data_IF_081127417727
#
_entry.id   IF_081127417727
#
_cell.length_a   1.000
_cell.length_b   1.000
_cell.length_c   1.000
_cell.angle_alpha   90.00
_cell.angle_beta   90.00
_cell.angle_gamma   90.00
#
_symmetry.space_group_name_H-M   'P 1'
#
loop_
_entity.id
_entity.type
_entity.pdbx_description
1 polymer ?
#
# COMPACT_ATOMS: atom_id res chain seq x y z
N UNK A 1 5.56 -10.34 17.21
CA UNK A 1 4.98 -10.38 18.10
C UNK A 1 3.83 -11.56 17.13
N UNK A 2 3.28 -12.80 17.41
CA UNK A 2 2.63 -13.84 16.99
C UNK A 2 1.50 -14.00 17.33
N UNK A 3 0.15 -14.16 16.81
CA UNK A 3 -1.11 -14.82 17.48
C UNK A 3 -1.71 -15.86 16.79
N UNK A 4 -2.56 -16.43 16.43
CA UNK A 4 -3.82 -17.07 16.25
C UNK A 4 -5.06 -16.64 16.11
N UNK A 5 -5.11 -15.26 17.13
CA UNK A 5 -6.41 -14.09 17.64
C UNK A 5 -6.00 -12.84 17.33
N UNK A 6 -6.84 -12.12 17.61
CA UNK A 6 -7.09 -10.71 17.28
C UNK A 6 -5.69 -10.12 18.21
N UNK A 7 -5.71 -8.57 17.67
CA UNK A 7 -4.22 -7.97 17.62
C UNK A 7 -4.85 -6.35 18.24
N UNK A 8 -4.87 -6.19 19.28
CA UNK A 8 -5.40 -4.47 19.59
C UNK A 8 -4.02 -4.14 20.04
N UNK A 9 -3.09 -2.57 19.84
CA UNK A 9 -2.64 -2.52 19.48
C UNK A 9 -3.20 -0.85 20.22
N UNK A 10 -3.30 -0.39 21.41
CA UNK A 10 -3.50 0.94 22.09
C UNK A 10 -2.68 1.98 22.87
N UNK A 11 -2.30 2.73 22.22
CA UNK A 11 -1.51 3.67 22.73
C UNK A 11 0.01 3.26 22.90
N UNK A 12 1.33 3.89 23.82
CA UNK A 12 2.49 3.46 24.00
C UNK A 12 3.23 3.47 22.53
N UNK A 13 4.38 2.99 23.01
CA UNK A 13 5.82 3.06 22.07
C UNK A 13 5.95 1.75 22.14
N UNK A 14 6.20 1.18 20.43
CA UNK A 14 6.83 -0.25 20.23
C UNK A 14 7.69 0.14 19.50
N UNK A 15 9.09 -0.27 18.99
CA UNK A 15 10.47 -0.97 18.19
C UNK A 15 10.54 -2.27 17.86
N UNK A 16 10.22 -2.40 16.81
CA UNK A 16 10.49 -4.11 16.30
C UNK A 16 10.92 -4.34 15.08
N UNK A 17 12.34 -5.33 15.84
CA UNK A 17 13.30 -5.97 14.43
C UNK A 17 12.97 -7.00 14.25
N UNK A 18 12.98 -7.57 12.95
CA UNK A 18 12.93 -8.79 13.04
C UNK A 18 14.18 -9.26 11.62
N UNK A 19 14.67 -10.32 11.76
CA UNK A 19 15.58 -10.73 10.00
C UNK A 19 14.89 -12.14 10.16
N UNK A 20 13.88 -12.62 10.65
CA UNK A 20 13.50 -14.11 10.27
C UNK A 20 12.54 -14.23 8.06
N UNK A 21 13.65 -15.54 7.88
CA UNK A 21 13.20 -15.38 6.13
C UNK A 21 11.92 -16.10 6.25
N UNK A 22 11.06 -15.91 5.15
CA UNK A 22 9.73 -17.21 4.99
C UNK A 22 10.27 -18.48 4.93
N UNK A 23 9.62 -19.13 5.67
CA UNK A 23 9.66 -20.79 5.47
C UNK A 23 8.51 -21.74 5.00
N UNK A 24 8.66 -22.88 4.53
CA UNK A 24 8.21 -23.66 3.69
C UNK A 24 7.31 -24.97 4.79
N UNK A 25 6.31 -24.70 4.66
CA UNK A 25 5.53 -26.02 5.78
C UNK A 25 4.35 -25.84 5.51
N UNK A 26 3.91 -27.11 5.79
CA UNK A 26 2.67 -28.11 5.08
C UNK A 26 1.96 -27.31 4.17
N UNK A 27 3.09 -27.15 2.90
CA UNK A 27 2.88 -27.40 1.62
C UNK A 27 2.53 -25.51 1.75
N UNK A 28 3.00 -24.77 2.05
CA UNK A 28 2.69 -23.45 1.60
C UNK A 28 4.07 -22.58 2.49
N UNK A 29 4.02 -21.31 2.07
CA UNK A 29 5.12 -20.35 2.73
C UNK A 29 4.61 -19.62 3.40
N UNK A 30 5.22 -19.87 4.93
CA UNK A 30 4.71 -19.19 6.15
C UNK A 30 6.04 -17.46 5.92
N UNK A 31 5.80 -16.33 5.82
CA UNK A 31 6.51 -15.54 6.06
C UNK A 31 7.00 -15.02 7.11
N UNK A 32 7.77 -14.69 7.80
CA UNK A 32 7.97 -13.70 9.05
C UNK A 32 7.32 -12.41 9.09
N UNK A 33 6.83 -11.60 10.27
CA UNK A 33 6.26 -10.45 10.37
C UNK A 33 6.72 -9.92 11.79
N UNK A 34 7.10 -8.50 11.64
CA UNK A 34 7.22 -7.64 12.98
C UNK A 34 6.27 -7.72 13.62
N UNK A 35 4.89 -7.91 13.43
CA UNK A 35 3.38 -8.25 13.99
C UNK A 35 2.58 -9.21 12.89
N UNK A 36 2.12 -10.16 13.31
CA UNK A 36 1.50 -11.63 12.69
C UNK A 36 0.44 -11.72 13.65
N UNK A 37 -0.67 -12.02 12.81
CA UNK A 37 -2.16 -12.21 13.40
C UNK A 37 -3.41 -12.83 12.77
N UNK A 38 -3.62 -13.85 12.61
CA UNK A 38 -4.51 -14.57 11.77
C UNK A 38 -6.31 -14.59 11.58
N UNK A 39 -6.59 -13.71 13.16
CA UNK A 39 -7.47 -12.55 13.34
C UNK A 39 -6.95 -11.06 12.47
N UNK A 40 -8.35 -9.97 13.54
CA UNK A 40 -8.69 -8.52 13.19
C UNK A 40 -7.77 -8.35 14.14
N UNK A 41 -6.78 -6.87 13.55
CA UNK A 41 -6.20 -5.89 14.24
C UNK A 41 -6.49 -4.68 14.23
N UNK A 42 -6.48 -4.51 15.55
CA UNK A 42 -6.46 -3.04 15.76
C UNK A 42 -5.25 -2.13 16.07
N UNK A 43 -5.32 -0.77 15.15
CA UNK A 43 -3.75 -0.18 15.61
C UNK A 43 -4.45 1.49 16.14
N UNK A 44 -4.58 1.73 17.43
CA UNK A 44 -4.80 3.37 17.71
C UNK A 44 -3.87 3.15 18.72
N UNK A 45 -3.37 5.15 18.33
CA UNK A 45 -3.01 5.70 19.74
C UNK A 45 -1.76 5.72 19.35
N UNK A 46 -0.79 4.69 18.67
CA UNK A 46 0.75 3.64 19.22
C UNK A 46 1.29 4.73 18.23
N UNK A 47 2.42 5.07 18.39
CA UNK A 47 3.72 5.02 17.92
C UNK A 47 4.75 3.09 17.88
N UNK A 48 4.68 2.95 16.25
CA UNK A 48 5.51 1.79 16.03
C UNK A 48 6.31 2.15 14.79
N UNK A 49 7.20 0.90 14.93
CA UNK A 49 8.69 1.38 14.55
C UNK A 49 8.90 -0.16 13.71
N UNK A 50 8.81 -0.57 12.78
CA UNK A 50 8.92 -2.23 12.70
C UNK A 50 10.13 -1.96 11.33
N UNK A 51 11.01 -2.48 11.11
CA UNK A 51 12.15 -3.05 10.50
C UNK A 51 12.17 -4.66 10.34
N UNK A 52 11.83 -4.83 9.31
CA UNK A 52 12.26 -6.29 8.80
C UNK A 52 12.99 -6.40 7.69
N UNK A 53 13.99 -7.57 7.67
CA UNK A 53 15.14 -7.38 6.56
C UNK A 53 15.09 -8.97 6.17
N UNK A 54 13.78 -10.18 6.55
CA UNK A 54 14.59 -10.64 5.97
C UNK A 54 13.84 -11.34 4.83
N UNK A 55 14.36 -12.51 3.77
CA UNK A 55 13.35 -12.50 3.10
C UNK A 55 11.54 -12.60 2.48
N UNK A 56 11.59 -12.62 2.19
CA UNK A 56 9.74 -12.39 1.99
C UNK A 56 9.14 -11.64 3.66
N UNK A 57 10.02 -10.88 4.20
CA UNK A 57 9.83 -10.00 5.58
C UNK A 57 8.72 -9.38 5.62
N UNK A 58 7.23 -9.53 6.34
CA UNK A 58 6.41 -8.31 6.53
C UNK A 58 6.54 -7.42 7.65
N UNK A 59 6.22 -6.47 7.45
CA UNK A 59 5.79 -5.24 8.82
C UNK A 59 5.21 -5.96 9.85
N UNK A 60 3.75 -5.73 8.92
CA UNK A 60 2.27 -5.96 9.28
C UNK A 60 1.73 -6.98 9.04
N UNK A 61 1.32 -8.53 8.98
CA UNK A 61 0.69 -9.02 8.65
C UNK A 61 -0.29 -9.53 9.21
N UNK A 62 -1.91 -9.26 8.57
CA UNK A 62 -2.98 -9.55 9.31
C UNK A 62 -4.02 -10.80 8.12
N UNK A 63 -4.17 -11.80 8.74
CA UNK A 63 -5.34 -12.66 7.66
C UNK A 63 -6.47 -12.44 7.99
N UNK A 64 -7.20 -11.47 9.04
CA UNK A 64 -8.37 -10.44 9.18
C UNK A 64 -8.16 -9.35 8.29
N UNK A 65 -9.38 -8.36 9.14
CA UNK A 65 -9.37 -6.77 8.83
C UNK A 65 -8.14 -5.86 9.63
N UNK A 66 -8.12 -5.19 9.09
CA UNK A 66 -6.89 -4.04 9.77
C UNK A 66 -7.12 -2.63 10.02
N UNK A 67 -7.55 -2.06 10.96
CA UNK A 67 -7.89 -0.69 11.22
C UNK A 67 -6.89 -0.21 11.82
N UNK A 68 -6.45 0.98 11.37
CA UNK A 68 -5.39 2.26 11.65
C UNK A 68 -5.74 3.65 12.13
N UNK A 69 -5.91 3.67 12.99
CA UNK A 69 -6.03 5.46 13.72
C UNK A 69 -5.36 5.50 14.52
N UNK A 70 -5.05 7.34 14.51
CA UNK A 70 -4.47 8.31 15.58
C UNK A 70 -2.90 7.57 15.80
N UNK A 71 -1.99 7.22 15.18
CA UNK A 71 -0.97 6.03 15.36
C UNK A 71 0.08 6.90 14.39
N UNK A 72 1.49 6.65 14.59
CA UNK A 72 2.39 7.03 13.81
C UNK A 72 3.15 5.75 13.51
N UNK A 73 2.85 5.27 12.46
CA UNK A 73 3.41 4.39 11.82
C UNK A 73 5.11 4.22 10.84
N UNK A 74 6.00 3.55 11.45
CA UNK A 74 7.65 3.95 10.56
C UNK A 74 7.65 2.30 10.22
N UNK A 75 7.41 2.11 8.98
CA UNK A 75 7.57 0.63 8.71
C UNK A 75 8.76 0.56 7.61
N UNK A 76 9.97 -0.33 7.89
CA UNK A 76 10.59 -0.72 6.57
C UNK A 76 10.91 -2.05 6.70
N UNK A 77 10.75 -2.57 5.05
CA UNK A 77 10.93 -4.10 5.09
C UNK A 77 11.82 -4.02 3.74
N UNK A 78 13.10 -4.96 4.38
CA UNK A 78 14.19 -4.72 2.83
C UNK A 78 14.73 -6.49 2.43
N UNK A 79 13.55 -7.20 2.87
CA UNK A 79 13.84 -8.10 2.02
C UNK A 79 13.54 -8.59 0.92
N UNK A 80 13.72 -9.18 0.24
CA UNK A 80 13.58 -10.14 -0.89
C UNK A 80 12.40 -10.96 -1.54
N UNK A 81 12.24 -11.13 -2.61
CA UNK A 81 11.15 -12.60 -2.66
C UNK A 81 11.79 -13.67 -2.03
N UNK A 82 11.27 -14.21 -1.70
CA UNK A 82 11.51 -15.83 -1.39
C UNK A 82 10.70 -16.73 -2.30
N UNK A 83 11.58 -17.66 -2.94
CA UNK A 83 10.62 -18.66 -4.12
C UNK A 83 10.99 -20.28 -3.15
N UNK A 84 10.37 -20.85 -3.14
CA UNK A 84 10.56 -22.33 -3.03
C UNK A 84 9.72 -23.33 -3.82
N UNK A 85 9.96 -24.20 -4.29
CA UNK A 85 8.76 -25.45 -4.60
C UNK A 85 7.70 -24.74 -5.71
N UNK A 86 8.36 -23.84 -6.12
CA UNK A 86 6.81 -22.77 -7.45
C UNK A 86 6.16 -21.99 -6.40
N UNK A 87 6.29 -22.34 -4.85
CA UNK A 87 5.21 -20.88 -4.59
C UNK A 87 6.63 -19.56 -4.05
N UNK A 88 5.72 -18.03 -3.92
CA UNK A 88 6.25 -17.47 -4.11
C UNK A 88 6.07 -16.77 -2.42
N UNK A 89 6.46 -16.09 -1.99
CA UNK A 89 6.13 -14.74 -0.99
C UNK A 89 7.43 -13.60 -1.42
N UNK A 90 6.94 -12.37 -0.98
CA UNK A 90 7.74 -10.96 -1.32
C UNK A 90 7.34 -10.21 -0.10
N UNK A 91 8.27 -9.64 0.59
CA UNK A 91 8.22 -8.54 1.57
C UNK A 91 6.78 -7.29 1.19
N UNK A 92 6.32 -7.18 2.13
CA UNK A 92 5.53 -6.31 2.43
C UNK A 92 5.44 -5.41 3.61
N UNK A 93 5.09 -4.08 3.41
CA UNK A 93 5.01 -3.01 4.27
C UNK A 93 3.93 -3.70 5.26
N UNK A 94 2.71 -3.47 5.34
CA UNK A 94 1.65 -3.64 5.71
C UNK A 94 0.52 -4.57 4.93
N UNK A 95 0.40 -6.08 5.32
CA UNK A 95 -0.92 -6.53 4.66
C UNK A 95 -1.84 -7.22 5.31
N UNK A 96 -3.14 -7.36 4.96
CA UNK A 96 -4.46 -7.50 5.40
C UNK A 96 -5.06 -8.25 4.23
N UNK A 97 -5.99 -10.01 4.43
CA UNK A 97 -6.17 -10.20 3.42
C UNK A 97 -7.59 -10.27 3.90
N UNK A 98 -7.67 -9.30 5.07
CA UNK A 98 -9.75 -9.09 4.72
C UNK A 98 -9.15 -7.06 4.65
N UNK A 99 -10.15 -6.88 4.62
CA UNK A 99 -10.21 -5.22 4.56
C UNK A 99 -9.39 -4.37 5.35
N UNK A 100 -8.70 -3.54 4.93
CA UNK A 100 -7.66 -2.87 5.53
C UNK A 100 -8.41 -0.66 5.65
N UNK A 101 -8.10 -0.57 6.54
CA UNK A 101 -8.65 1.19 6.79
C UNK A 101 -7.81 1.94 7.38
N UNK A 102 -7.82 2.88 6.85
CA UNK A 102 -6.48 3.75 7.53
C UNK A 102 -7.50 5.28 7.58
N UNK A 103 -7.89 5.22 8.97
CA UNK A 103 -9.07 6.26 9.47
C UNK A 103 -8.11 7.96 9.70
N UNK A 104 -7.05 7.29 10.55
CA UNK A 104 -6.16 8.62 10.35
C UNK A 104 -4.87 8.45 10.89
N UNK A 105 -3.95 9.49 11.29
CA UNK A 105 -2.60 8.85 11.58
C UNK A 105 -1.49 9.80 10.87
N UNK A 106 0.00 9.09 11.07
CA UNK A 106 0.99 9.68 10.11
C UNK A 106 1.51 7.83 9.97
N UNK A 107 1.54 7.61 8.52
CA UNK A 107 2.29 6.68 8.06
C UNK A 107 3.03 6.42 7.38
N UNK A 108 4.32 6.08 7.25
CA UNK A 108 5.45 5.95 6.44
C UNK A 108 5.64 4.64 6.47
N UNK A 109 6.07 4.22 5.03
CA UNK A 109 6.44 2.96 4.66
C UNK A 109 7.33 2.59 3.75
N UNK A 110 8.46 2.06 3.86
CA UNK A 110 9.22 1.62 3.18
C UNK A 110 9.33 -0.02 2.38
N UNK A 111 9.57 -0.17 1.02
CA UNK A 111 9.82 -1.76 0.72
C UNK A 111 10.33 -1.87 -0.57
N UNK A 112 11.77 -1.37 -0.68
CA UNK A 112 12.49 -1.35 -1.54
C UNK A 112 13.43 -3.10 -2.08
N UNK A 113 12.39 -4.17 -1.81
CA UNK A 113 12.70 -5.29 -1.94
C UNK A 113 12.75 -5.94 -3.13
N UNK A 114 12.52 -5.33 -4.42
CA UNK A 114 12.04 -5.74 -5.38
C UNK A 114 10.40 -6.49 -6.03
N UNK A 115 10.41 -7.31 -6.87
CA UNK A 115 9.19 -8.11 -7.33
C UNK A 115 8.27 -8.31 -6.17
N UNK A 116 7.13 -7.90 -6.08
CA UNK A 116 6.01 -7.81 -4.79
C UNK A 116 6.31 -7.81 -3.96
N UNK A 117 7.36 -6.60 -3.72
CA UNK A 117 7.44 -5.48 -2.39
C UNK A 117 6.43 -4.39 -2.24
N UNK A 118 5.45 -4.72 -2.54
CA UNK A 118 3.97 -3.77 -1.61
C UNK A 118 4.47 -2.79 -0.67
N UNK A 119 4.23 -1.96 -0.84
CA UNK A 119 4.10 -0.99 0.36
C UNK A 119 2.65 -1.36 1.33
N UNK A 120 1.67 -1.19 0.94
CA UNK A 120 0.40 -1.42 1.64
C UNK A 120 -0.50 -2.23 1.05
N UNK A 121 -0.98 -3.15 1.58
CA UNK A 121 -1.41 -3.98 0.52
C UNK A 121 -2.96 -4.85 1.41
N UNK A 122 -4.10 -4.62 0.43
CA UNK A 122 -5.64 -5.96 1.18
C UNK A 122 -5.58 -6.87 -0.09
N UNK A 123 -6.31 -7.58 0.68
CA UNK A 123 -6.70 -8.79 -0.72
C UNK A 123 -8.07 -8.68 -0.60
N UNK A 124 -8.80 -7.42 -0.30
CA UNK A 124 -9.89 -7.19 -0.16
C UNK A 124 -10.09 -5.62 -0.68
N UNK A 125 -10.89 -4.98 0.29
CA UNK A 125 -10.81 -3.67 -0.01
C UNK A 125 -10.05 -2.32 0.65
N UNK A 126 -9.12 -1.24 0.15
CA UNK A 126 -8.07 -1.14 0.97
C UNK A 126 -9.12 0.63 0.98
N UNK A 127 -9.07 1.16 2.34
CA UNK A 127 -9.72 2.50 2.52
C UNK A 127 -8.66 3.07 2.93
N UNK A 128 -8.51 4.29 2.68
CA UNK A 128 -8.13 5.61 3.54
C UNK A 128 -9.03 6.69 3.42
N UNK A 129 -9.56 7.21 4.70
CA UNK A 129 -10.46 7.84 5.20
C UNK A 129 -9.65 9.53 5.98
N UNK A 130 -8.31 9.58 5.94
CA UNK A 130 -7.70 10.59 6.06
C UNK A 130 -5.93 10.19 6.75
N UNK A 131 -5.55 11.13 7.48
CA UNK A 131 -4.00 10.89 7.86
C UNK A 131 -3.05 11.56 7.00
N UNK A 132 -1.74 11.54 7.36
CA UNK A 132 -0.49 11.62 6.17
C UNK A 132 0.12 10.12 6.21
N UNK A 133 -0.06 9.89 5.04
CA UNK A 133 0.25 8.63 4.41
C UNK A 133 1.22 8.64 3.30
N UNK A 134 2.46 7.92 3.63
CA UNK A 134 3.88 7.99 2.19
C UNK A 134 4.20 6.55 2.00
N UNK A 135 4.64 6.38 0.98
CA UNK A 135 4.51 5.29 0.75
C UNK A 135 6.06 4.87 -0.40
N UNK A 136 6.80 4.35 0.21
CA UNK A 136 8.39 4.36 -1.04
C UNK A 136 8.65 3.03 -1.21
N UNK A 137 7.66 1.98 -2.39
CA UNK A 137 7.93 1.24 -3.08
C UNK A 137 9.29 0.68 -4.47
N UNK A 138 9.31 -0.66 -4.49
CA UNK A 138 9.54 -1.25 -5.47
C UNK A 138 9.06 -1.48 -6.55
N UNK A 139 7.31 -2.68 -5.98
CA UNK A 139 6.48 -2.81 -6.37
C UNK A 139 5.16 -2.02 -5.82
N UNK A 140 3.98 -1.81 -6.05
CA UNK A 140 3.28 -1.13 -5.56
C UNK A 140 3.14 -0.41 -4.27
N UNK A 141 2.90 0.53 -4.27
CA UNK A 141 2.82 1.54 -2.61
C UNK A 141 1.60 1.32 -2.28
N UNK A 142 0.77 0.84 -2.91
CA UNK A 142 -0.80 0.33 -2.19
C UNK A 142 -1.79 -0.49 -3.46
N UNK A 143 -1.85 -1.75 -3.01
CA UNK A 143 -2.75 -2.36 -3.57
C UNK A 143 -3.58 -2.84 -2.75
N UNK A 144 -4.83 -3.25 -3.82
CA UNK A 144 -6.01 -3.84 -3.23
C UNK A 144 -6.65 -4.97 -4.21
N UNK A 145 -7.06 -5.94 -4.23
CA UNK A 145 -7.75 -6.98 -4.74
C UNK A 145 -9.34 -6.57 -5.51
N UNK A 146 -9.85 -5.89 -4.84
CA UNK A 146 -11.40 -5.64 -5.22
C UNK A 146 -11.57 -4.48 -5.18
N UNK A 147 -10.93 -3.28 -4.18
CA UNK A 147 -11.25 -1.80 -4.95
C UNK A 147 -10.18 -0.78 -3.31
N UNK A 148 -9.76 -0.34 -4.53
CA UNK A 148 -9.35 1.17 -3.59
C UNK A 148 -9.97 2.53 -3.30
N UNK A 149 -10.30 2.52 -2.37
CA UNK A 149 -11.27 4.26 -2.01
C UNK A 149 -10.30 5.33 -0.94
N UNK A 150 -10.52 6.68 -1.36
CA UNK A 150 -9.46 7.64 -0.85
C UNK A 150 -10.74 8.77 -0.46
N UNK A 151 -11.11 8.92 0.80
CA UNK A 151 -12.07 9.57 1.02
C UNK A 151 -11.10 11.36 1.99
N UNK A 152 -10.26 11.05 2.01
CA UNK A 152 -9.32 11.94 2.50
C UNK A 152 -7.92 11.58 2.59
N UNK A 153 -6.97 12.74 3.19
CA UNK A 153 -6.16 12.21 3.76
C UNK A 153 -4.76 13.13 3.08
N UNK A 154 -3.56 13.14 3.33
CA UNK A 154 -2.86 13.83 2.67
C UNK A 154 -1.87 12.36 1.87
N UNK A 155 -1.81 11.60 1.01
CA UNK A 155 -1.41 10.68 0.66
C UNK A 155 0.14 10.90 -0.76
N UNK A 156 0.95 10.25 -0.29
CA UNK A 156 1.98 10.24 -1.34
C UNK A 156 2.50 8.55 -2.11
N UNK A 157 2.37 8.40 -2.59
CA UNK A 157 3.19 7.24 -3.68
C UNK A 157 4.14 6.90 -4.30
N UNK A 158 5.21 6.91 -4.17
CA UNK A 158 6.35 6.68 -5.37
C UNK A 158 6.60 5.23 -5.20
N UNK A 159 6.61 4.06 -6.49
CA UNK A 159 6.72 3.15 -6.93
C UNK A 159 8.04 3.26 -8.01
N UNK A 160 9.51 2.40 -7.41
CA UNK A 160 10.48 2.50 -8.36
C UNK A 160 10.43 1.52 -9.74
N UNK A 161 9.15 0.29 -9.64
CA UNK A 161 9.64 -0.34 -10.25
C UNK A 161 8.11 -1.05 -11.11
N UNK A 162 6.97 -0.71 -10.46
CA UNK A 162 5.77 -1.02 -10.92
C UNK A 162 4.56 0.54 -10.31
N UNK A 163 3.60 0.17 -9.91
CA UNK A 163 2.32 1.39 -10.02
C UNK A 163 2.36 2.08 -9.09
N UNK A 164 2.18 3.47 -8.62
CA UNK A 164 2.01 4.10 -7.60
C UNK A 164 0.18 3.80 -6.99
N UNK A 165 -0.50 3.41 -7.25
CA UNK A 165 -1.43 2.52 -6.72
C UNK A 165 -2.26 2.11 -7.93
N UNK A 166 -2.32 0.67 -7.68
CA UNK A 166 -3.03 -0.60 -8.34
C UNK A 166 -4.02 -1.12 -7.74
N UNK A 167 -5.35 -0.85 -7.96
CA UNK A 167 -6.71 -1.65 -7.86
C UNK A 167 -7.01 -2.62 -8.83
N UNK A 168 -7.22 -3.67 -8.77
CA UNK A 168 -7.23 -4.78 -9.45
C UNK A 168 -8.77 -4.91 -9.64
N UNK A 169 -9.22 -3.66 -8.79
CA UNK A 169 -11.30 -3.72 -8.92
C UNK A 169 -11.69 -2.07 -8.83
N UNK A 170 -12.20 -1.74 -8.46
CA UNK A 170 -12.63 -0.03 -8.64
C UNK A 170 -11.77 0.69 -7.80
N UNK A 171 -11.33 1.86 -8.09
CA UNK A 171 -10.87 2.86 -7.57
C UNK A 171 -12.24 4.14 -7.34
N UNK A 172 -12.21 4.71 -6.27
CA UNK A 172 -12.81 5.83 -5.68
C UNK A 172 -12.13 6.89 -4.88
N UNK A 173 -11.87 7.97 -5.65
CA UNK A 173 -11.98 9.19 -4.95
C UNK A 173 -12.96 10.28 -4.45
N UNK A 174 -12.85 10.58 -3.35
CA UNK A 174 -14.29 11.34 -3.44
C UNK A 174 -13.50 12.78 -2.23
N UNK A 175 -12.15 12.68 -2.00
CA UNK A 175 -11.53 13.75 -1.14
C UNK A 175 -9.71 13.43 -1.22
N UNK A 176 -9.35 14.13 -0.19
CA UNK A 176 -7.92 14.26 0.08
C UNK A 176 -6.99 15.14 -1.31
N UNK A 177 -5.33 15.25 -0.93
CA UNK A 177 -4.37 15.11 -1.54
C UNK A 177 -3.57 14.03 -1.94
N UNK A 178 -3.64 13.31 -3.21
CA UNK A 178 -2.96 12.39 -3.43
C UNK A 178 -2.01 13.14 -4.63
N UNK A 179 -0.95 12.19 -4.72
CA UNK A 179 0.56 12.08 -5.16
C UNK A 179 0.45 10.85 -5.52
N UNK A 180 0.45 10.31 -7.14
CA UNK A 180 0.96 8.89 -6.95
C UNK A 180 1.62 8.55 -8.35
N UNK A 181 3.28 7.98 -7.78
CA UNK A 181 4.16 7.97 -8.44
C UNK A 181 4.26 6.80 -8.68
N UNK A 182 4.38 5.92 -10.44
CA UNK A 182 4.55 4.94 -11.20
C UNK A 182 5.69 5.31 -11.80
N UNK A 183 6.42 3.78 -12.09
CA UNK A 183 7.40 3.90 -12.74
C UNK A 183 7.19 4.08 -14.86
N UNK A 184 8.07 3.72 -15.20
CA UNK A 184 7.90 4.12 -17.05
C UNK A 184 6.93 2.85 -17.44
N UNK A 185 6.22 3.01 -18.40
CA UNK A 185 5.45 1.95 -19.15
C UNK A 185 6.03 0.69 -19.59
N UNK A 186 4.65 -0.06 -18.79
CA UNK A 186 3.34 0.45 -18.88
C UNK A 186 2.65 0.70 -17.53
N UNK A 187 3.43 0.70 -16.57
CA UNK A 187 3.18 1.15 -15.06
C UNK A 187 2.30 2.73 -14.83
N UNK A 188 1.59 2.52 -14.09
CA UNK A 188 0.80 3.77 -13.94
C UNK A 188 1.21 4.88 -12.38
N UNK A 189 0.70 6.16 -12.76
CA UNK A 189 -0.04 6.19 -11.31
C UNK A 189 -0.92 5.97 -10.57
N UNK A 190 -2.09 5.87 -11.71
CA UNK A 190 -3.21 5.36 -10.89
C UNK A 190 -3.63 4.11 -11.90
N UNK A 191 -3.76 2.66 -11.18
CA UNK A 191 -4.11 1.82 -12.13
C UNK A 191 -5.16 1.27 -11.62
N UNK A 192 -6.73 0.67 -12.75
CA UNK A 192 -7.63 0.17 -12.06
C UNK A 192 -7.92 -1.30 -13.24
N UNK A 193 -6.93 -1.37 -13.71
CA UNK A 193 -7.59 -2.69 -14.70
C UNK A 193 -8.40 -2.52 -15.83
N UNK A 194 -9.04 -1.55 -16.88
CA UNK A 194 -10.28 -1.22 -16.82
C UNK A 194 -11.44 -1.17 -16.62
N UNK A 195 -11.23 -1.26 -14.69
CA UNK A 195 -12.33 -1.21 -14.28
C UNK A 195 -13.28 0.05 -14.02
N UNK A 196 -13.94 0.47 -13.03
CA UNK A 196 -14.43 1.96 -12.69
C UNK A 196 -13.28 2.55 -12.04
N UNK A 197 -12.88 3.80 -12.95
CA UNK A 197 -12.28 4.95 -11.62
C UNK A 197 -13.13 5.75 -11.42
N UNK A 198 -13.91 6.43 -10.34
CA UNK A 198 -14.72 7.06 -10.26
C UNK A 198 -13.93 8.23 -9.47
N UNK A 199 -13.52 9.74 -9.77
CA UNK A 199 -13.25 10.99 -9.22
C UNK A 199 -14.26 11.86 -8.85
N UNK A 200 -14.65 12.18 -7.59
CA UNK A 200 -16.07 12.87 -7.36
C UNK A 200 -15.29 14.11 -6.22
N UNK A 201 -14.45 14.19 -5.78
CA UNK A 201 -13.60 15.33 -5.22
C UNK A 201 -12.25 15.25 -4.65
N UNK A 202 -11.60 15.76 -4.05
CA UNK A 202 -9.89 16.20 -3.83
C UNK A 202 -9.01 16.37 -4.75
N UNK A 203 -7.73 16.31 -4.45
CA UNK A 203 -6.51 17.15 -5.25
C UNK A 203 -5.52 15.89 -6.04
N UNK A 204 -5.39 15.45 -7.10
CA UNK A 204 -5.17 14.60 -7.40
C UNK A 204 -3.87 14.57 -8.53
N UNK A 205 -2.57 13.98 -8.30
CA UNK A 205 -1.54 13.97 -8.89
C UNK A 205 -1.10 12.96 -9.64
N UNK A 206 -1.44 12.32 -11.10
CA UNK A 206 -1.05 10.91 -11.07
C UNK A 206 -0.06 11.28 -12.08
N UNK A 207 1.47 10.12 -11.94
CA UNK A 207 2.42 10.12 -12.95
C UNK A 207 2.92 8.86 -13.14
N UNK A 208 2.95 8.18 -14.26
CA UNK A 208 3.27 6.91 -14.61
C UNK A 208 3.58 6.85 -16.17
N UNK A 209 3.85 6.40 -16.55
CA UNK A 209 3.96 5.65 -18.15
C UNK A 209 2.81 4.76 -18.65
N UNK A 210 2.02 5.14 -18.04
CA UNK A 210 0.13 5.27 -18.39
C UNK A 210 -0.10 5.69 -17.38
N UNK A 211 -1.90 5.91 -17.26
CA UNK A 211 -2.87 6.37 -16.58
C UNK A 211 -4.46 5.74 -16.68
N UNK A 212 -4.77 4.46 -15.75
CA UNK A 212 -5.84 4.95 -16.25
C UNK A 212 -6.86 5.48 -16.50
N UNK A 213 -8.25 5.69 -17.50
CA UNK A 213 -8.88 6.63 -17.88
C UNK A 213 -10.03 6.47 -16.99
N UNK A 214 -9.63 7.83 -16.06
CA UNK A 214 -11.53 8.05 -15.14
C UNK A 214 -12.91 7.85 -15.89
N UNK A 215 -13.87 7.25 -15.55
CA UNK A 215 -14.62 6.65 -15.89
C UNK A 215 -15.67 8.22 -15.98
N UNK A 216 -16.24 8.64 -17.06
CA UNK A 216 -16.79 9.94 -17.18
C UNK A 216 -18.48 9.57 -16.47
N UNK A 217 -18.95 9.03 -16.81
CA UNK A 217 -20.64 8.57 -16.25
C UNK A 217 -20.36 8.73 -14.89
N UNK A 218 -19.63 8.71 -14.15
CA UNK A 218 -19.70 8.27 -12.72
C UNK A 218 -18.80 9.87 -11.92
N UNK A 219 -17.60 9.60 -12.60
CA UNK A 219 -17.32 11.42 -12.33
C UNK A 219 -17.94 12.87 -12.22
N UNK A 220 -17.67 13.56 -11.08
CA UNK A 220 -17.97 14.81 -11.02
C UNK A 220 -16.97 15.82 -11.20
N UNK A 221 -15.83 15.50 -11.44
CA UNK A 221 -14.69 16.42 -11.07
C UNK A 221 -13.76 16.21 -12.76
N UNK A 222 -13.58 17.13 -13.30
CA UNK A 222 -13.11 17.41 -14.21
C UNK A 222 -11.73 16.85 -14.16
N UNK A 223 -11.19 16.01 -15.00
CA UNK A 223 -9.53 15.97 -15.05
C UNK A 223 -8.85 15.78 -16.33
N UNK A 224 -7.65 16.00 -16.35
CA UNK A 224 -6.90 16.28 -17.78
C UNK A 224 -5.46 15.31 -17.81
N UNK A 225 -6.13 14.50 -18.74
CA UNK A 225 -4.73 13.56 -19.15
C UNK A 225 -3.63 14.23 -19.92
N UNK A 226 -2.74 14.05 -19.42
CA UNK A 226 -1.67 14.67 -20.54
C UNK A 226 -0.69 13.28 -20.70
N UNK A 227 0.06 13.13 -22.32
CA UNK A 227 0.97 12.34 -23.00
C UNK A 227 2.19 13.27 -22.81
N UNK A 228 3.06 12.98 -22.52
CA UNK A 228 4.45 14.39 -22.99
C UNK A 228 5.67 13.10 -22.39
N UNK A 229 6.62 14.06 -22.98
CA UNK A 229 8.12 13.75 -22.51
C UNK A 229 8.78 15.04 -22.63
N UNK A 230 9.39 15.09 -21.55
CA UNK A 230 10.51 15.69 -20.87
C UNK A 230 11.23 15.50 -20.13
N UNK A 231 12.40 16.64 -19.89
CA UNK A 231 13.78 16.24 -19.37
C UNK A 231 13.87 16.48 -17.55
N UNK A 232 14.45 15.78 -16.88
CA UNK A 232 14.34 16.40 -15.62
C UNK A 232 14.64 17.63 -15.30
N UNK A 233 13.78 18.67 -14.19
CA UNK A 233 13.78 19.67 -14.10
C UNK A 233 12.73 20.94 -15.50
N UNK A 234 12.51 20.30 -16.29
CA UNK A 234 11.39 20.82 -16.90
C UNK A 234 9.81 20.95 -16.22
N UNK A 235 9.77 22.16 -16.29
CA UNK A 235 8.68 22.94 -15.23
C UNK A 235 7.40 22.04 -16.22
N UNK A 236 6.18 21.63 -15.62
CA UNK A 236 5.02 21.53 -16.00
C UNK A 236 3.94 22.51 -15.25
N UNK A 237 3.48 23.49 -16.30
CA UNK A 237 2.30 24.23 -15.92
C UNK A 237 1.18 24.01 -16.23
N UNK A 238 -0.20 23.46 -14.95
CA UNK A 238 -1.29 22.78 -15.40
C UNK A 238 -2.29 24.45 -14.68
#
# INVERSE_FOLDING_TARGET
>A
IKTDGNVSLTGGQMILLTSGTALYEDNDLSSAAGIKCDGNMIVNGVELSIKSTGAAGKGINCDGTLNIANSVLKIITTGKQYVYNRLDSSAKGIKADGNLTIDSGTIWVKTPGGEGSEGIESKSILTVNGGDVSVYSYDDCMNASKSIVFNGGNIYCYSSGNDGVDSNGTLTITGGTIVSIGTTSPEEGFDCDQNTFKITGGTILGIGGGTSTPTSSVCTQRTVIYGGTGSNGTLISI
#
